data_IF_400024225449
#
_entry.id   IF_400024225449
#
_cell.length_a   1.000
_cell.length_b   1.000
_cell.length_c   1.000
_cell.angle_alpha   90.00
_cell.angle_beta   90.00
_cell.angle_gamma   90.00
#
_symmetry.space_group_name_H-M   'P 1'
#
loop_
_entity.id
_entity.type
_entity.pdbx_description
1 polymer ?
#
# COMPACT_ATOMS: atom_id res chain seq x y z
N UNK A 1 1.92 -10.07 -1.89
CA UNK A 1 0.72 -9.15 -1.65
C UNK A 1 0.03 -9.32 -1.83
N UNK A 2 -0.98 -8.82 -1.21
CA UNK A 2 -2.17 -8.33 -0.97
C UNK A 2 -2.85 -7.15 -1.19
N UNK A 3 -3.98 -6.65 -2.03
CA UNK A 3 -4.22 -5.41 -2.32
C UNK A 3 -5.87 -5.16 -2.36
N UNK A 4 -6.41 -4.25 -1.89
CA UNK A 4 -8.16 -4.33 -1.66
C UNK A 4 -8.83 -3.20 -3.11
N UNK A 5 -9.89 -3.58 -3.24
CA UNK A 5 -10.33 -1.87 -4.58
C UNK A 5 -9.65 -0.91 -4.26
N UNK A 6 -10.15 0.18 -5.23
CA UNK A 6 -10.08 1.08 -4.74
C UNK A 6 -11.05 1.77 -4.45
N UNK A 7 -10.65 2.59 -3.11
CA UNK A 7 -11.80 3.07 -2.10
C UNK A 7 -11.39 4.86 -2.82
N UNK A 8 -12.50 5.68 -2.11
CA UNK A 8 -12.49 7.13 -1.56
C UNK A 8 -12.88 7.17 -0.28
N UNK A 9 -12.07 8.42 -0.06
CA UNK A 9 -11.57 8.73 1.63
C UNK A 9 -12.80 9.67 1.74
N UNK A 10 -12.93 10.54 3.16
CA UNK A 10 -13.48 11.63 3.21
C UNK A 10 -13.78 12.71 2.90
N UNK A 11 -12.16 13.15 2.23
CA UNK A 11 -11.51 13.76 1.86
C UNK A 11 -11.74 14.25 0.47
N UNK A 12 -12.45 13.12 -0.15
CA UNK A 12 -12.59 13.09 -1.96
C UNK A 12 -11.53 12.31 -2.74
N UNK A 13 -10.07 11.83 -1.50
CA UNK A 13 -9.05 11.55 -2.91
C UNK A 13 -9.40 9.29 -2.75
N UNK A 14 -8.85 9.15 -3.96
CA UNK A 14 -9.14 7.72 -3.79
C UNK A 14 -7.94 7.22 -3.79
N UNK A 15 -8.19 5.84 -2.96
CA UNK A 15 -6.86 5.41 -2.73
C UNK A 15 -6.89 3.53 -2.75
N UNK A 16 -5.41 3.19 -3.28
CA UNK A 16 -5.20 1.85 -3.27
C UNK A 16 -4.19 1.23 -1.76
N UNK A 17 -5.08 0.66 -0.63
CA UNK A 17 -4.55 -0.01 0.22
C UNK A 17 -3.98 -1.09 -0.12
N UNK A 18 -2.41 -1.74 -0.03
CA UNK A 18 -1.99 -2.81 0.07
C UNK A 18 -1.78 -3.53 1.14
N UNK A 19 -1.37 -5.08 1.40
CA UNK A 19 -0.62 -5.38 2.50
C UNK A 19 0.82 -6.07 1.73
N UNK A 20 1.95 -5.21 1.97
CA UNK A 20 3.15 -5.92 1.55
C UNK A 20 3.81 -7.18 2.63
N UNK A 21 4.57 -8.24 2.15
CA UNK A 21 4.72 -9.01 2.64
C UNK A 21 6.25 -9.55 2.23
N UNK A 22 7.17 -9.24 3.06
CA UNK A 22 8.68 -9.32 2.67
C UNK A 22 9.07 -11.07 2.87
N UNK A 23 10.20 -11.17 2.61
CA UNK A 23 10.68 -12.92 2.81
C UNK A 23 11.11 -13.29 4.55
N UNK A 24 11.03 -12.19 5.37
CA UNK A 24 11.51 -12.51 6.28
C UNK A 24 10.03 -12.78 7.06
N UNK A 25 9.06 -12.60 6.71
CA UNK A 25 7.58 -12.62 7.16
C UNK A 25 7.04 -10.98 7.80
N UNK A 26 7.95 -10.30 7.34
CA UNK A 26 7.72 -8.92 7.69
C UNK A 26 6.48 -8.26 7.08
N UNK A 27 5.40 -7.34 8.12
CA UNK A 27 3.95 -7.24 7.31
C UNK A 27 4.16 -5.54 7.45
N UNK A 28 4.20 -4.92 5.98
CA UNK A 28 3.73 -3.27 5.94
C UNK A 28 2.50 -3.31 5.04
N UNK A 29 1.90 -2.17 5.57
CA UNK A 29 0.20 -1.48 5.24
C UNK A 29 1.41 -0.09 4.28
N UNK A 30 1.27 -0.32 2.91
CA UNK A 30 0.66 0.66 1.89
C UNK A 30 0.13 1.28 1.06
N UNK A 31 0.05 2.69 1.05
CA UNK A 31 -1.06 3.32 0.58
C UNK A 31 -0.56 3.91 -0.35
N UNK A 32 -1.18 4.57 -1.43
CA UNK A 32 -1.17 4.92 -2.36
C UNK A 32 -2.65 5.84 -2.88
N UNK A 33 -2.55 7.15 -3.57
CA UNK A 33 -3.16 8.36 -3.72
C UNK A 33 -3.65 8.45 -5.12
N UNK A 34 -4.68 8.97 -5.74
CA UNK A 34 -5.10 9.55 -6.78
C UNK A 34 -4.26 8.54 -7.95
N UNK A 35 -3.89 9.14 -8.49
CA UNK A 35 -2.99 8.49 -9.91
C UNK A 35 -2.47 7.38 -9.79
N UNK A 36 -1.70 7.28 -8.98
CA UNK A 36 -1.12 6.37 -8.08
C UNK A 36 -1.88 5.35 -7.80
N UNK A 37 -3.23 5.59 -7.17
CA UNK A 37 -4.17 4.31 -6.88
C UNK A 37 -4.40 3.47 -7.74
N UNK A 38 -4.69 4.26 -8.98
CA UNK A 38 -5.02 4.02 -10.42
C UNK A 38 -3.81 3.19 -11.09
N UNK A 39 -2.90 3.51 -11.04
CA UNK A 39 -1.52 2.76 -11.90
C UNK A 39 -1.20 1.96 -11.14
N UNK A 40 -0.97 1.75 -9.81
CA UNK A 40 -0.64 0.52 -8.86
C UNK A 40 -1.74 -0.58 -9.29
N UNK A 41 -2.95 0.14 -9.62
CA UNK A 41 -3.79 -1.24 -9.41
C UNK A 41 -4.01 -1.98 -10.50
N UNK A 42 -3.72 -2.02 -11.83
CA UNK A 42 -3.55 -2.20 -12.81
C UNK A 42 -1.97 -2.73 -13.02
N UNK A 43 -1.44 -2.35 -12.22
CA UNK A 43 0.27 -2.83 -12.65
C UNK A 43 0.69 -4.18 -10.89
N UNK A 44 -0.25 -4.08 -10.24
CA UNK A 44 0.14 -4.83 -8.96
C UNK A 44 -0.55 -5.80 -9.20
N UNK A 45 0.22 -7.21 -9.42
CA UNK A 45 -0.59 -8.55 -9.30
C UNK A 45 -0.46 -9.17 -8.04
N UNK A 46 -1.11 -9.60 -7.43
CA UNK A 46 -1.33 -10.66 -6.15
C UNK A 46 -0.31 -11.82 -6.73
N UNK A 47 0.34 -12.47 -5.67
CA UNK A 47 1.47 -13.08 -5.39
C UNK A 47 2.77 -13.10 -6.13
N UNK A 48 2.88 -11.98 -7.02
CA UNK A 48 4.25 -11.12 -7.58
C UNK A 48 5.08 -10.55 -6.19
N UNK A 49 6.37 -10.38 -6.91
CA UNK A 49 7.12 -9.57 -5.70
C UNK A 49 7.86 -8.35 -6.36
N UNK A 50 7.70 -6.97 -5.75
CA UNK A 50 7.98 -6.04 -6.72
C UNK A 50 9.07 -4.84 -5.77
N UNK A 51 10.30 -4.86 -6.41
CA UNK A 51 10.66 -2.90 -5.10
C UNK A 51 10.01 -1.67 -5.86
N UNK A 52 9.60 -1.58 -4.30
CA UNK A 52 9.35 -0.17 -4.53
C UNK A 52 10.03 0.76 -3.96
N UNK A 53 10.59 2.09 -4.52
CA UNK A 53 11.71 2.82 -4.36
C UNK A 53 10.82 4.28 -4.72
N UNK A 54 11.50 4.98 -3.36
CA UNK A 54 11.03 6.65 -3.39
C UNK A 54 9.42 6.52 -2.25
N UNK A 55 9.32 6.31 -1.87
CA UNK A 55 7.99 5.66 -0.32
C UNK A 55 9.01 6.89 0.17
N UNK A 56 7.14 7.16 1.00
CA UNK A 56 7.31 8.25 2.37
C UNK A 56 6.52 7.17 3.45
N UNK A 57 7.56 7.37 4.23
CA UNK A 57 7.30 6.49 5.52
C UNK A 57 6.40 7.13 6.11
N UNK A 58 5.26 7.10 6.98
CA UNK A 58 4.95 7.41 7.77
C UNK A 58 4.60 6.82 9.03
N UNK A 59 5.75 6.28 9.95
CA UNK A 59 5.69 5.54 11.34
C UNK A 59 4.26 5.78 11.62
N UNK A 60 3.59 4.74 12.17
CA UNK A 60 2.58 4.44 12.80
C UNK A 60 3.17 4.28 14.55
N UNK A 61 2.93 5.27 15.13
CA UNK A 61 3.59 5.27 16.43
C UNK A 61 2.88 3.57 17.08
N UNK A 62 3.63 2.99 17.34
CA UNK A 62 3.67 1.43 18.23
C UNK A 62 3.37 2.72 19.63
N UNK A 63 2.22 1.88 20.01
CA UNK A 63 1.55 2.58 21.48
C UNK A 63 3.01 1.90 22.32
N UNK A 64 4.10 2.13 23.13
CA UNK A 64 4.87 1.81 24.20
C UNK A 64 4.00 0.74 25.02
N UNK A 65 4.92 -0.23 24.86
CA UNK A 65 4.04 -1.72 25.05
C UNK A 65 4.30 -1.95 26.76
#
# INVERSE_FOLDING_TARGET
>A
MWKAHIKENGMGNLYLQCILLDRHGTKMEAIAYNSQAIRFNSVLETGRTYDFNRVGFNPTEMPDG
#
